data_IF_755379047363
#
_entry.id   IF_755379047363
#
_cell.length_a   1.000
_cell.length_b   1.000
_cell.length_c   1.000
_cell.angle_alpha   90.00
_cell.angle_beta   90.00
_cell.angle_gamma   90.00
#
_symmetry.space_group_name_H-M   'P 1'
#
loop_
_entity.id
_entity.type
_entity.pdbx_description
1 polymer ?
#
# COMPACT_ATOMS: atom_id res chain seq x y z
N UNK A 1 -55.01 -3.95 -40.61
CA UNK A 1 -54.57 -4.25 -39.59
C UNK A 1 -53.35 -5.00 -39.72
N UNK A 2 -52.15 -4.49 -38.21
CA UNK A 2 -51.16 -4.97 -38.68
C UNK A 2 -50.16 -3.99 -37.62
N UNK A 3 -50.57 -3.92 -36.20
CA UNK A 3 -50.35 -3.50 -34.96
C UNK A 3 -48.35 -3.17 -34.79
N UNK A 4 -48.88 -1.91 -34.91
CA UNK A 4 -47.51 -0.69 -34.55
C UNK A 4 -47.11 -1.58 -32.77
N UNK A 5 -45.87 -1.87 -33.37
CA UNK A 5 -44.72 -2.72 -31.72
C UNK A 5 -43.99 -1.08 -31.40
N UNK A 6 -45.13 -0.53 -30.61
CA UNK A 6 -44.48 0.62 -29.50
C UNK A 6 -44.04 0.15 -28.32
N UNK A 7 -42.43 -0.05 -28.27
CA UNK A 7 -42.01 -0.27 -26.65
C UNK A 7 -42.56 0.50 -26.12
N UNK A 8 -42.89 -0.58 -24.69
CA UNK A 8 -43.64 -0.09 -23.54
C UNK A 8 -42.64 0.69 -22.60
N UNK A 9 -42.60 2.12 -22.10
CA UNK A 9 -41.82 2.43 -21.40
C UNK A 9 -41.61 2.21 -20.43
N UNK A 10 -42.68 1.72 -19.55
CA UNK A 10 -42.31 0.87 -18.28
C UNK A 10 -41.38 -0.09 -18.53
N UNK A 11 -40.89 -0.96 -19.67
CA UNK A 11 -40.26 -1.96 -19.87
C UNK A 11 -38.50 -1.27 -19.60
N UNK A 12 -38.72 -0.01 -20.57
CA UNK A 12 -37.58 0.77 -21.02
C UNK A 12 -36.71 1.07 -19.44
N UNK A 13 -37.75 1.90 -18.85
CA UNK A 13 -37.57 1.90 -17.52
C UNK A 13 -37.05 1.12 -16.50
N UNK A 14 -37.88 -0.08 -16.60
CA UNK A 14 -37.41 -1.22 -15.75
C UNK A 14 -36.20 -2.01 -16.10
N UNK A 15 -35.85 -2.28 -17.75
CA UNK A 15 -34.49 -2.76 -17.73
C UNK A 15 -33.39 -1.43 -17.37
N UNK A 16 -33.36 -0.27 -17.45
CA UNK A 16 -32.63 0.57 -16.95
C UNK A 16 -32.45 0.93 -15.52
N UNK A 17 -33.76 0.46 -14.54
CA UNK A 17 -34.01 0.14 -13.30
C UNK A 17 -32.70 -0.73 -12.89
N UNK A 18 -33.28 -2.08 -13.45
CA UNK A 18 -31.82 -3.19 -13.59
C UNK A 18 -30.17 -3.16 -13.74
N UNK A 19 -30.28 -2.36 -14.73
CA UNK A 19 -28.67 -2.16 -15.46
C UNK A 19 -27.83 -1.54 -13.86
N UNK A 20 -29.08 -0.18 -13.43
CA UNK A 20 -28.69 0.56 -12.23
C UNK A 20 -28.42 0.02 -11.26
N UNK A 21 -28.98 -0.77 -10.99
CA UNK A 21 -29.19 -1.69 -9.68
C UNK A 21 -28.05 -2.99 -9.86
N UNK A 22 -28.22 -3.87 -10.69
CA UNK A 22 -26.18 -4.71 -11.22
C UNK A 22 -25.31 -3.89 -11.11
N UNK A 23 -25.18 -2.47 -11.33
CA UNK A 23 -24.15 -1.41 -11.33
C UNK A 23 -23.83 -1.44 -9.84
N UNK A 24 -24.71 -1.00 -9.04
CA UNK A 24 -24.57 -1.08 -7.70
C UNK A 24 -24.42 -2.02 -6.49
N UNK A 25 -25.18 -3.19 -7.65
CA UNK A 25 -24.54 -4.57 -6.38
C UNK A 25 -23.19 -4.67 -6.99
N UNK A 26 -22.47 -4.34 -7.79
CA UNK A 26 -20.80 -4.76 -8.68
C UNK A 26 -20.30 -3.66 -7.57
N UNK A 27 -20.52 -2.39 -7.47
CA UNK A 27 -20.03 -1.33 -6.20
C UNK A 27 -20.17 -1.53 -5.43
N UNK A 28 -20.96 -2.10 -4.56
CA UNK A 28 -20.71 -2.97 -3.23
C UNK A 28 -20.11 -4.25 -2.61
N UNK A 29 -20.21 -4.72 -3.49
CA UNK A 29 -19.30 -5.83 -3.63
C UNK A 29 -17.76 -5.89 -3.78
N UNK A 30 -17.45 -4.70 -4.30
CA UNK A 30 -15.86 -3.80 -4.35
C UNK A 30 -15.59 -3.37 -3.07
N UNK A 31 -16.84 -2.60 -2.52
CA UNK A 31 -16.28 -2.02 -1.42
C UNK A 31 -15.96 -2.82 -0.24
N UNK A 32 -17.32 -3.66 -0.27
CA UNK A 32 -17.11 -4.58 0.97
C UNK A 32 -16.06 -5.00 0.94
N UNK A 33 -15.42 -6.24 -0.08
CA UNK A 33 -14.03 -6.60 -0.39
C UNK A 33 -12.78 -5.85 0.52
N UNK A 34 -12.78 -4.26 0.52
CA UNK A 34 -11.85 -3.82 0.97
C UNK A 34 -11.68 -3.38 2.25
N UNK A 35 -13.24 -3.31 2.79
CA UNK A 35 -13.05 -3.26 4.58
C UNK A 35 -13.15 -3.99 5.07
N UNK A 36 -13.48 -5.41 4.74
CA UNK A 36 -13.26 -6.88 5.31
C UNK A 36 -12.32 -7.57 4.61
N UNK A 37 -11.12 -7.42 4.40
CA UNK A 37 -10.39 -8.65 3.94
C UNK A 37 -10.12 -10.25 4.16
N UNK A 38 -10.51 -9.85 5.52
CA UNK A 38 -10.39 -11.33 6.56
C UNK A 38 -11.70 -11.80 6.55
N UNK A 39 -12.84 -11.44 6.13
CA UNK A 39 -13.89 -11.54 6.15
C UNK A 39 -14.27 -12.64 4.75
N UNK A 40 -15.41 -13.61 4.86
CA UNK A 40 -15.84 -14.60 3.90
C UNK A 40 -16.50 -13.54 2.97
N UNK A 41 -16.10 -13.20 1.95
CA UNK A 41 -16.40 -12.55 0.70
C UNK A 41 -18.19 -12.83 0.23
N UNK A 42 -18.65 -12.80 -0.31
CA UNK A 42 -19.60 -13.16 -1.08
C UNK A 42 -19.25 -13.97 -2.40
N UNK A 43 -18.91 -15.21 -2.11
CA UNK A 43 -18.38 -15.69 -3.05
C UNK A 43 -19.10 -16.10 -4.24
N UNK A 44 -20.30 -15.87 -4.28
CA UNK A 44 -21.44 -15.66 -5.18
C UNK A 44 -21.47 -14.55 -6.60
N UNK A 45 -20.09 -13.77 -5.97
CA UNK A 45 -19.79 -12.87 -6.98
C UNK A 45 -18.58 -12.42 -7.45
N UNK A 46 -18.22 -11.91 -8.92
CA UNK A 46 -16.87 -12.03 -9.41
C UNK A 46 -15.50 -11.48 -8.56
N UNK A 47 -16.17 -10.52 -7.64
CA UNK A 47 -14.77 -9.70 -7.20
C UNK A 47 -14.49 -10.64 -6.06
N UNK A 48 -15.47 -11.35 -5.21
CA UNK A 48 -15.44 -12.48 -4.04
C UNK A 48 -14.52 -13.88 -4.74
N UNK A 49 -15.26 -14.13 -5.98
CA UNK A 49 -14.07 -15.27 -6.10
C UNK A 49 -12.98 -14.84 -6.63
N UNK A 50 -12.48 -13.69 -7.20
CA UNK A 50 -10.77 -13.04 -7.27
C UNK A 50 -10.50 -13.05 -6.14
N UNK A 51 -10.86 -12.55 -5.16
CA UNK A 51 -9.81 -12.43 -3.59
C UNK A 51 -10.09 -13.80 -3.33
N UNK A 52 -10.79 -14.70 -2.89
CA UNK A 52 -10.49 -16.24 -2.65
C UNK A 52 -9.58 -16.73 -3.30
N UNK A 53 -9.48 -16.63 -4.78
CA UNK A 53 -8.40 -17.18 -5.57
C UNK A 53 -7.19 -16.53 -5.19
N UNK A 54 -6.86 -14.96 -4.91
CA UNK A 54 -5.90 -14.43 -4.28
C UNK A 54 -5.53 -15.25 -3.05
N UNK A 55 -6.28 -15.00 -2.38
CA UNK A 55 -6.20 -15.80 -1.18
C UNK A 55 -5.53 -17.49 -0.97
N UNK A 56 -5.70 -18.07 -1.71
CA UNK A 56 -5.41 -19.35 -2.54
C UNK A 56 -3.91 -19.04 -2.86
N UNK A 57 -3.60 -18.41 -3.63
CA UNK A 57 -2.59 -18.34 -4.19
C UNK A 57 -1.13 -17.63 -3.12
N UNK A 58 -1.58 -17.10 -2.32
CA UNK A 58 -1.08 -16.23 -0.82
C UNK A 58 -0.70 -17.80 -0.20
N UNK A 59 -1.64 -18.73 0.19
CA UNK A 59 -1.43 -19.87 1.49
C UNK A 59 -0.67 -20.85 0.48
N UNK A 60 -1.18 -21.11 -0.54
CA UNK A 60 -1.18 -22.50 -0.85
C UNK A 60 0.45 -22.56 -1.95
N UNK A 61 0.76 -21.18 -2.02
CA UNK A 61 1.93 -20.98 -3.34
C UNK A 61 1.62 -21.38 -4.43
N UNK A 62 0.55 -22.10 -4.85
CA UNK A 62 -0.18 -22.70 -6.62
C UNK A 62 -0.05 -21.87 -7.66
N UNK A 63 0.69 -22.32 -8.36
CA UNK A 63 0.90 -21.57 -9.94
C UNK A 63 2.15 -20.49 -9.72
N UNK A 64 3.02 -20.36 -8.66
CA UNK A 64 3.75 -19.77 -8.57
C UNK A 64 5.05 -19.71 -9.79
N UNK A 65 5.62 -18.19 -10.01
CA UNK A 65 6.08 -18.57 -11.30
C UNK A 65 7.15 -17.77 -11.37
N UNK A 66 7.60 -17.10 -10.41
CA UNK A 66 8.61 -16.41 -9.60
C UNK A 66 9.28 -17.03 -8.58
N UNK A 67 10.60 -16.66 -8.37
CA UNK A 67 11.34 -16.71 -6.36
C UNK A 67 11.72 -15.52 -6.63
N UNK A 68 11.52 -14.55 -4.80
CA UNK A 68 11.86 -13.98 -4.65
C UNK A 68 13.00 -14.21 -3.35
N UNK A 69 14.64 -13.61 -3.58
CA UNK A 69 15.38 -13.90 -2.47
C UNK A 69 15.77 -12.43 -2.03
N UNK A 70 15.52 -13.08 -0.42
CA UNK A 70 15.84 -11.77 0.63
C UNK A 70 16.99 -12.21 1.25
N UNK A 71 18.27 -11.60 0.70
CA UNK A 71 19.98 -12.32 1.62
C UNK A 71 19.36 -13.95 1.93
N UNK A 72 19.20 -14.48 2.95
CA UNK A 72 19.35 -16.23 3.34
C UNK A 72 18.13 -16.41 3.05
N UNK A 73 16.73 -15.83 2.84
CA UNK A 73 15.41 -16.25 2.86
C UNK A 73 14.81 -16.10 1.07
N UNK A 74 13.79 -17.49 0.81
CA UNK A 74 13.33 -17.41 -0.64
C UNK A 74 11.69 -17.12 -0.40
N UNK A 75 10.94 -16.54 -0.96
CA UNK A 75 9.30 -16.59 -1.37
C UNK A 75 9.16 -16.87 -2.83
N UNK A 76 8.12 -18.03 -2.62
CA UNK A 76 7.53 -18.41 -4.02
C UNK A 76 6.31 -17.03 -4.20
N UNK A 77 6.39 -16.34 -5.35
CA UNK A 77 5.72 -15.73 -5.90
C UNK A 77 4.90 -15.83 -7.42
N UNK A 78 4.09 -14.92 -8.00
CA UNK A 78 3.91 -14.69 -9.14
C UNK A 78 3.99 -13.40 -10.06
N UNK A 79 4.81 -13.52 -11.41
CA UNK A 79 5.23 -12.36 -12.00
C UNK A 79 3.86 -11.42 -11.88
N UNK A 80 2.78 -11.54 -12.02
CA UNK A 80 1.51 -10.88 -12.46
C UNK A 80 1.42 -9.82 -11.44
N UNK A 81 1.54 -10.61 -10.08
CA UNK A 81 1.74 -9.49 -9.04
C UNK A 81 2.11 -8.46 -9.01
N UNK A 82 3.52 -8.52 -9.20
CA UNK A 82 4.80 -8.05 -9.29
C UNK A 82 4.55 -6.97 -10.15
N UNK A 83 4.40 -7.01 -11.36
CA UNK A 83 4.00 -6.07 -12.46
C UNK A 83 2.83 -5.52 -12.04
N UNK A 84 1.43 -5.90 -11.72
CA UNK A 84 0.52 -5.30 -11.48
C UNK A 84 0.73 -4.23 -10.32
N UNK A 85 1.44 -4.48 -9.42
CA UNK A 85 1.95 -3.61 -7.78
C UNK A 85 2.78 -2.61 -8.26
N UNK A 86 3.62 -2.59 -9.28
CA UNK A 86 4.80 -1.96 -9.82
C UNK A 86 5.35 -2.05 -11.13
N UNK A 87 5.49 -0.94 -11.55
CA UNK A 87 6.42 -0.59 -12.76
C UNK A 87 7.77 -0.76 -12.90
N UNK A 88 8.30 -0.65 -11.35
CA UNK A 88 9.57 -1.29 -11.55
C UNK A 88 10.55 -2.41 -12.00
N UNK A 89 9.69 -3.27 -12.09
CA UNK A 89 9.94 -4.96 -12.88
C UNK A 89 10.49 -4.78 -14.14
N UNK A 90 11.61 -5.38 -14.38
CA UNK A 90 11.77 -4.89 -16.07
C UNK A 90 12.29 -6.60 -16.59
N UNK A 91 11.18 -6.82 -17.41
CA UNK A 91 11.45 -8.26 -17.83
C UNK A 91 11.07 -9.42 -17.00
N UNK A 92 10.32 -9.72 -16.66
CA UNK A 92 9.55 -10.77 -15.50
C UNK A 92 9.95 -11.92 -16.47
N UNK A 93 9.50 -12.26 -17.41
CA UNK A 93 9.07 -13.14 -18.76
C UNK A 93 9.82 -14.58 -18.47
N UNK A 94 10.80 -14.32 -18.45
CA UNK A 94 12.10 -15.32 -18.73
C UNK A 94 12.99 -15.25 -17.63
N UNK A 95 12.49 -14.80 -16.72
CA UNK A 95 13.43 -14.59 -15.27
C UNK A 95 12.23 -15.84 -14.38
N UNK A 96 13.66 -16.73 -13.41
CA UNK A 96 13.19 -18.09 -12.66
C UNK A 96 12.99 -17.25 -11.59
N UNK A 97 13.64 -16.23 -10.24
CA UNK A 97 13.99 -15.50 -9.40
C UNK A 97 14.19 -14.00 -9.86
N UNK A 98 14.16 -13.29 -8.47
CA UNK A 98 14.82 -11.80 -8.15
C UNK A 98 15.09 -12.06 -7.04
N UNK A 99 16.35 -11.19 -6.82
CA UNK A 99 17.16 -10.98 -5.72
C UNK A 99 17.00 -9.39 -5.60
N UNK A 100 16.35 -9.51 -3.82
CA UNK A 100 16.57 -8.06 -3.71
C UNK A 100 17.58 -7.34 -2.03
N UNK A 101 18.72 -7.29 -2.28
CA UNK A 101 19.47 -7.36 -1.70
C UNK A 101 19.69 -6.28 -0.47
N UNK A 102 20.08 -6.45 0.79
CA UNK A 102 19.85 -5.38 1.93
C UNK A 102 18.38 -5.14 2.22
N UNK A 103 16.77 -5.87 2.08
CA UNK A 103 15.78 -5.88 2.48
C UNK A 103 15.57 -7.09 3.63
N UNK A 104 14.86 -6.28 4.52
CA UNK A 104 14.89 -7.60 6.15
C UNK A 104 13.66 -8.09 5.29
N UNK A 105 14.11 -9.79 5.82
CA UNK A 105 12.34 -10.46 5.65
C UNK A 105 11.68 -10.03 6.08
N UNK A 106 11.53 -9.11 6.99
CA UNK A 106 10.25 -8.92 8.05
C UNK A 106 9.85 -7.85 7.16
N UNK A 107 10.42 -7.33 6.96
CA UNK A 107 9.82 -5.40 5.98
C UNK A 107 8.90 -6.28 4.41
N UNK A 108 9.95 -7.46 4.07
CA UNK A 108 9.26 -7.52 2.47
C UNK A 108 7.92 -8.78 2.60
N UNK A 109 8.18 -9.46 3.94
CA UNK A 109 6.91 -10.02 4.46
C UNK A 109 5.59 -9.66 4.40
N UNK A 110 6.07 -8.26 4.76
CA UNK A 110 4.64 -7.11 4.99
C UNK A 110 4.02 -6.76 3.47
N UNK A 111 4.76 -6.51 2.76
CA UNK A 111 5.13 -5.85 1.35
C UNK A 111 4.25 -7.16 0.44
N UNK A 112 4.74 -8.49 0.70
CA UNK A 112 4.81 -9.58 -0.02
C UNK A 112 3.31 -10.10 0.25
N UNK A 113 2.69 -10.21 1.93
CA UNK A 113 0.96 -10.20 1.99
C UNK A 113 0.57 -9.26 1.86
N UNK A 114 0.81 -7.75 1.36
CA UNK A 114 0.19 -6.57 1.29
C UNK A 114 -0.30 -6.79 -0.47
N UNK A 115 0.72 -7.22 -1.31
CA UNK A 115 0.75 -7.65 -3.04
C UNK A 115 -0.34 -8.52 -3.19
N UNK A 116 -0.93 -9.78 -2.31
CA UNK A 116 -1.70 -10.27 -2.29
C UNK A 116 -3.46 -10.05 -1.73
N UNK A 117 -3.15 -9.15 -0.41
CA UNK A 117 -4.58 -9.09 -0.04
C UNK A 117 -4.68 -7.01 -0.04
N UNK A 118 -3.85 -6.75 -0.87
CA UNK A 118 -4.18 -5.13 -0.39
C UNK A 118 -4.17 -4.59 0.98
N UNK A 119 -3.62 -4.87 2.27
CA UNK A 119 -3.97 -4.72 3.37
C UNK A 119 -2.55 -4.64 4.32
N UNK A 120 -2.19 -4.03 4.64
CA UNK A 120 -1.35 -3.69 6.18
C UNK A 120 -1.95 -4.14 7.10
N UNK A 121 -0.84 -4.65 8.35
CA UNK A 121 -0.93 -5.20 9.52
C UNK A 121 -2.08 -3.95 10.26
N UNK A 122 -3.22 -4.63 10.77
CA UNK A 122 -3.82 -3.45 11.67
C UNK A 122 -3.53 -3.23 13.21
N UNK A 123 -2.16 -4.08 13.46
CA UNK A 123 -1.89 -4.36 14.73
C UNK A 123 -0.60 -3.36 15.32
N UNK A 124 -0.74 -2.35 16.08
CA UNK A 124 0.34 -1.72 16.18
C UNK A 124 1.52 -2.21 16.63
N UNK A 125 1.27 -3.29 17.74
CA UNK A 125 2.51 -4.40 18.43
C UNK A 125 2.79 -4.66 17.25
N UNK A 126 2.24 -5.30 16.55
CA UNK A 126 3.43 -6.35 15.41
C UNK A 126 3.73 -5.33 13.65
N UNK A 127 3.51 -4.18 13.95
CA UNK A 127 3.59 -3.00 12.94
C UNK A 127 3.66 -1.92 13.43
N UNK A 128 5.39 -1.89 14.39
CA UNK A 128 5.71 -0.44 14.73
C UNK A 128 6.17 0.13 14.00
N UNK A 129 6.22 1.51 13.86
CA UNK A 129 7.24 2.68 13.50
C UNK A 129 8.15 2.55 12.61
N UNK A 130 9.06 1.36 13.11
CA UNK A 130 10.17 1.12 12.42
C UNK A 130 10.02 0.27 11.46
N UNK A 131 9.27 -0.71 11.88
CA UNK A 131 8.56 -1.52 10.54
C UNK A 131 8.09 -0.80 9.54
N UNK A 132 6.87 0.26 9.69
CA UNK A 132 6.74 1.13 8.59
C UNK A 132 7.58 1.69 8.15
N UNK A 133 8.82 2.16 8.89
CA UNK A 133 10.02 2.96 7.80
C UNK A 133 10.43 1.83 6.92
N UNK A 134 11.16 0.64 7.11
CA UNK A 134 11.21 -0.05 6.37
C UNK A 134 10.78 -1.15 5.37
N UNK A 135 9.52 -0.96 5.11
CA UNK A 135 8.27 -1.08 4.32
C UNK A 135 7.94 -0.03 3.91
N UNK A 136 8.40 1.37 4.02
CA UNK A 136 8.35 2.84 3.52
C UNK A 136 9.16 2.55 2.62
N UNK A 137 10.76 1.92 3.27
CA UNK A 137 12.03 2.20 2.15
C UNK A 137 11.72 1.33 1.03
N UNK A 138 10.90 0.18 0.90
CA UNK A 138 10.93 -0.95 0.17
C UNK A 138 9.54 -0.49 -1.08
N UNK A 139 8.95 0.01 -0.86
CA UNK A 139 7.81 0.76 -1.21
C UNK A 139 8.43 1.86 -2.11
N UNK A 140 9.02 2.81 -1.64
CA UNK A 140 10.22 3.91 -2.64
C UNK A 140 10.82 2.74 -3.33
N UNK A 141 11.97 2.08 -3.10
CA UNK A 141 12.98 1.20 -3.87
C UNK A 141 12.15 0.62 -5.20
N UNK A 142 11.17 -0.26 -4.68
CA UNK A 142 10.67 -0.77 -5.79
C UNK A 142 9.46 -0.05 -6.47
N UNK A 143 9.31 0.87 -6.38
CA UNK A 143 7.79 2.10 -6.85
C UNK A 143 6.96 1.52 -6.81
N UNK A 144 6.45 1.23 -5.49
CA UNK A 144 5.22 -0.05 -4.69
C UNK A 144 4.06 1.48 -4.49
N UNK A 145 4.04 2.78 -5.86
CA UNK A 145 2.70 3.71 -5.61
C UNK A 145 2.12 3.43 -4.79
N UNK A 146 0.97 2.85 -4.35
CA UNK A 146 0.00 2.66 -4.12
C UNK A 146 0.33 2.44 -2.25
N UNK A 147 1.78 1.82 -2.39
CA UNK A 147 1.88 1.17 -0.62
C UNK A 147 2.64 2.28 0.13
N UNK A 148 3.66 3.14 -1.11
CA UNK A 148 4.45 4.26 -0.89
C UNK A 148 3.00 5.85 0.06
N UNK A 149 2.65 5.90 -0.72
CA UNK A 149 1.40 6.67 -0.19
C UNK A 149 0.33 6.10 1.21
N UNK A 150 0.49 5.00 1.17
CA UNK A 150 -0.27 4.43 2.30
C UNK A 150 1.30 4.56 3.72
N UNK A 151 2.26 4.00 3.59
CA UNK A 151 2.79 4.59 4.29
C UNK A 151 3.69 5.56 4.76
N UNK A 152 3.46 6.73 4.09
CA UNK A 152 3.52 7.94 4.45
C UNK A 152 2.41 8.60 5.27
N UNK A 153 0.92 8.29 4.81
CA UNK A 153 0.03 8.65 5.48
C UNK A 153 0.12 8.10 6.88
N UNK A 154 0.55 6.24 6.94
CA UNK A 154 0.63 5.88 8.28
C UNK A 154 1.80 6.33 9.28
N UNK A 155 2.96 6.28 8.33
CA UNK A 155 3.88 7.28 9.24
C UNK A 155 3.13 9.15 10.13
N UNK A 156 2.48 9.75 9.24
CA UNK A 156 2.39 10.85 9.56
C UNK A 156 1.20 10.93 10.57
N UNK A 157 0.60 9.51 10.88
CA UNK A 157 -0.83 9.66 12.02
C UNK A 157 0.21 9.09 13.07
N UNK A 158 1.54 8.56 13.22
CA UNK A 158 2.38 8.43 14.29
C UNK A 158 3.56 9.10 14.58
N UNK A 159 3.50 10.40 13.97
CA UNK A 159 4.35 11.52 14.27
C UNK A 159 3.68 11.88 15.54
N UNK A 160 5.31 11.88 16.82
CA UNK A 160 4.90 12.45 18.10
C UNK A 160 6.29 13.12 18.40
N UNK A 161 6.11 14.08 19.52
CA UNK A 161 7.37 14.91 19.96
C UNK A 161 8.76 14.03 20.18
N UNK A 162 8.56 12.48 20.28
CA UNK A 162 9.38 11.82 20.52
C UNK A 162 10.27 11.36 19.09
N UNK A 163 9.46 11.13 18.27
CA UNK A 163 9.94 10.54 17.07
C UNK A 163 9.94 11.20 15.95
N UNK A 164 9.71 12.57 16.15
CA UNK A 164 8.68 14.05 14.72
C UNK A 164 10.63 14.23 14.07
N UNK A 165 11.28 14.26 15.28
CA UNK A 165 13.05 14.64 14.15
C UNK A 165 13.40 13.60 13.43
N UNK A 166 13.42 12.30 14.13
CA UNK A 166 14.11 10.81 13.34
C UNK A 166 13.52 10.63 12.00
N UNK A 167 11.67 10.75 12.53
CA UNK A 167 11.24 10.85 10.79
C UNK A 167 10.97 11.75 10.00
N UNK A 168 11.81 13.03 10.45
CA UNK A 168 11.93 13.70 9.33
C UNK A 168 13.73 13.90 8.38
N UNK A 169 14.54 12.96 9.63
CA UNK A 169 15.83 12.73 9.11
C UNK A 169 15.65 11.56 8.36
N UNK A 170 14.82 10.58 8.30
CA UNK A 170 14.51 8.97 7.84
C UNK A 170 13.72 9.95 6.08
N UNK A 171 12.65 10.47 6.26
CA UNK A 171 12.13 11.12 4.97
C UNK A 171 13.01 12.10 3.88
N UNK A 172 14.12 12.68 4.77
CA UNK A 172 15.20 13.84 4.01
C UNK A 172 15.98 12.50 3.18
N UNK A 173 16.65 11.60 4.03
CA UNK A 173 17.60 10.37 3.61
C UNK A 173 16.49 9.73 1.80
N UNK A 174 15.19 9.62 2.35
CA UNK A 174 14.56 8.97 1.31
C UNK A 174 13.58 9.91 0.44
N UNK A 175 14.13 10.80 0.16
CA UNK A 175 13.60 11.92 -0.22
C UNK A 175 11.87 12.23 -0.32
N UNK A 176 11.48 11.40 0.77
CA UNK A 176 9.97 11.76 0.94
C UNK A 176 9.34 13.21 1.29
N UNK A 177 9.32 13.78 0.47
CA UNK A 177 9.00 15.12 0.39
C UNK A 177 7.67 15.16 1.21
N UNK A 178 6.48 14.91 1.08
CA UNK A 178 5.18 15.20 2.30
C UNK A 178 5.54 14.69 3.25
N UNK A 179 6.27 13.92 3.56
CA UNK A 179 6.31 13.44 5.15
C UNK A 179 7.80 14.29 5.85
N UNK A 180 8.47 14.78 5.26
CA UNK A 180 9.07 15.62 5.43
C UNK A 180 8.86 16.85 5.96
N UNK A 181 7.99 17.67 4.99
CA UNK A 181 7.29 18.66 4.99
C UNK A 181 6.39 18.66 6.16
N UNK A 182 5.83 17.83 6.38
CA UNK A 182 5.01 17.22 7.73
C UNK A 182 5.44 17.62 9.36
N UNK A 183 6.49 16.71 9.02
CA UNK A 183 7.24 16.56 9.80
C UNK A 183 7.93 18.27 10.38
N UNK A 184 8.67 18.55 9.68
CA UNK A 184 9.05 19.86 9.78
C UNK A 184 8.28 21.10 10.36
N UNK A 185 6.87 21.27 9.67
CA UNK A 185 5.63 22.30 10.31
C UNK A 185 5.25 21.49 12.14
N UNK A 186 5.50 20.29 12.30
CA UNK A 186 5.16 19.52 13.57
C UNK A 186 6.54 20.24 14.56
N UNK A 187 7.50 20.06 13.85
CA UNK A 187 8.61 20.75 14.47
C UNK A 187 8.58 22.33 14.90
N UNK A 188 8.40 22.92 14.04
CA UNK A 188 7.89 24.34 13.96
C UNK A 188 7.00 24.88 14.83
N UNK A 189 5.52 24.29 14.57
CA UNK A 189 4.49 24.36 15.53
C UNK A 189 4.68 24.19 17.09
N UNK A 190 5.82 23.38 17.09
CA UNK A 190 6.02 22.84 18.84
C UNK A 190 7.40 23.00 19.32
N UNK A 191 8.27 23.56 18.52
CA UNK A 191 9.61 23.78 19.07
C UNK A 191 10.03 24.12 20.56
N UNK A 192 9.54 24.52 21.56
CA UNK A 192 9.86 24.59 22.56
C UNK A 192 9.83 22.94 23.47
N UNK A 193 8.82 22.25 22.45
CA UNK A 193 9.09 20.83 23.06
C UNK A 193 9.95 19.69 22.82
N UNK A 194 10.92 20.36 21.87
CA UNK A 194 11.96 19.44 21.59
C UNK A 194 13.18 20.29 22.05
N UNK A 195 14.13 19.02 22.19
CA UNK A 195 14.93 19.40 22.96
C UNK A 195 16.63 19.18 21.88
N UNK A 196 17.56 20.43 22.18
CA UNK A 196 18.76 20.45 21.59
C UNK A 196 19.61 18.78 21.11
N UNK A 197 19.18 17.43 21.90
CA UNK A 197 19.60 16.32 21.61
C UNK A 197 18.98 15.49 20.40
N UNK A 198 17.64 15.99 20.00
CA UNK A 198 16.70 15.18 19.55
C UNK A 198 17.25 15.11 18.23
N UNK A 199 18.17 16.56 17.70
CA UNK A 199 18.68 16.88 16.43
C UNK A 199 19.89 16.43 16.38
N UNK A 200 20.49 16.22 17.29
CA UNK A 200 22.22 15.68 17.43
C UNK A 200 22.35 14.21 15.88
N UNK A 201 20.87 13.64 15.62
CA UNK A 201 21.03 12.44 15.02
C UNK A 201 20.82 12.99 12.97
N UNK A 202 20.29 14.53 13.26
CA UNK A 202 20.28 14.60 11.81
C UNK A 202 21.81 15.13 11.15
N UNK A 203 22.06 14.88 9.56
CA UNK A 203 22.93 15.52 9.00
C UNK A 203 23.12 17.13 9.27
N UNK A 204 23.71 17.75 8.91
CA UNK A 204 24.04 19.47 8.86
C UNK A 204 23.49 19.91 7.75
N UNK A 205 23.46 18.91 6.34
CA UNK A 205 22.39 19.43 5.51
C UNK A 205 20.76 19.18 6.27
N UNK A 206 20.43 17.91 7.00
CA UNK A 206 19.34 17.92 6.78
C UNK A 206 18.68 19.48 8.09
N UNK A 207 19.99 19.45 8.89
CA UNK A 207 19.46 20.25 10.09
C UNK A 207 19.32 22.13 9.24
N UNK A 208 19.85 22.10 8.24
CA UNK A 208 20.31 23.19 7.59
C UNK A 208 18.48 23.21 7.21
N UNK A 209 18.14 22.68 6.19
CA UNK A 209 17.17 22.46 5.28
C UNK A 209 15.58 22.61 6.67
N UNK A 210 15.83 21.82 7.47
CA UNK A 210 14.37 22.21 8.62
C UNK A 210 14.85 23.83 9.22
N UNK A 211 15.73 24.45 9.44
CA UNK A 211 16.05 25.58 9.89
C UNK A 211 15.90 26.78 8.58
N UNK A 212 15.88 26.19 7.80
CA UNK A 212 15.72 27.41 6.39
C UNK A 212 14.03 27.34 6.61
N UNK A 213 13.09 26.27 6.69
CA UNK A 213 11.54 26.68 6.61
C UNK A 213 11.28 27.60 7.94
N UNK A 214 11.90 28.04 8.61
CA UNK A 214 12.02 29.12 9.28
C UNK A 214 12.10 30.40 9.71
N UNK A 215 12.93 31.26 8.35
CA UNK A 215 12.63 32.07 7.18
C UNK A 215 11.20 32.81 6.90
#
# INVERSE_FOLDING_TARGET
MGTFNHPDPLREEYLELQEKYARLQQQCAVLQARIEPDGSPDTGCFAGQLFDTMRNLFEHHNFSDIVIRLDEDELKCHKFLLTMRSKYWNDLENRDFIELPGVTFKAFHVVYRWMYTDCLPRNAALFETSLVQEVCEVAFRFHFGALQSRCVQLLKTRVDSENCVSLFGFADMEDIVELRDYCSAVVAAHWKDFKPEKFAQLSAVSLLRLLKKWD
#
